data_IF_539680505634
#
_entry.id   IF_539680505634
#
_cell.length_a   1.000
_cell.length_b   1.000
_cell.length_c   1.000
_cell.angle_alpha   90.00
_cell.angle_beta   90.00
_cell.angle_gamma   90.00
#
_symmetry.space_group_name_H-M   'P 1'
#
loop_
_entity.id
_entity.type
_entity.pdbx_description
1 polymer ?
#
# COMPACT_ATOMS: atom_id res chain seq x y z
N UNK A 1 4.34 35.35 23.37
CA UNK A 1 4.46 35.17 21.98
C UNK A 1 6.07 34.04 21.79
N UNK A 2 5.99 33.43 21.16
CA UNK A 2 6.84 32.38 20.80
C UNK A 2 7.94 32.94 20.25
N UNK A 3 9.26 32.64 20.27
CA UNK A 3 10.11 33.59 19.62
C UNK A 3 10.67 32.70 18.71
N UNK A 4 10.18 33.83 17.42
CA UNK A 4 10.48 32.70 15.88
C UNK A 4 12.18 32.68 15.86
N UNK A 5 12.55 31.31 15.34
CA UNK A 5 14.29 31.18 15.11
C UNK A 5 14.12 31.88 13.53
N UNK A 6 14.61 32.70 13.33
CA UNK A 6 14.71 32.88 11.52
C UNK A 6 15.66 31.81 11.27
N UNK A 7 15.13 30.90 10.26
CA UNK A 7 16.42 29.70 9.93
C UNK A 7 16.55 30.52 8.33
N UNK A 8 18.09 30.78 8.48
CA UNK A 8 18.78 30.70 6.73
C UNK A 8 18.12 29.67 5.70
N UNK A 9 18.49 30.73 4.82
CA UNK A 9 17.80 30.07 3.41
C UNK A 9 18.41 27.97 3.01
N UNK A 10 20.16 28.17 3.50
CA UNK A 10 20.80 27.00 3.43
C UNK A 10 20.15 26.06 4.66
N UNK A 11 20.32 26.28 5.87
CA UNK A 11 19.10 25.72 7.04
C UNK A 11 18.04 24.93 6.43
N UNK A 12 17.14 26.20 5.62
CA UNK A 12 15.53 25.19 5.70
C UNK A 12 16.03 24.36 4.08
N UNK A 13 16.89 24.59 3.24
CA UNK A 13 17.66 23.98 2.03
C UNK A 13 17.96 22.47 2.56
N UNK A 14 18.58 22.77 3.75
CA UNK A 14 18.97 21.26 4.52
C UNK A 14 18.19 20.50 5.09
N UNK A 15 17.36 20.58 5.71
CA UNK A 15 16.60 20.01 6.43
C UNK A 15 15.04 19.29 4.92
N UNK A 16 14.70 20.35 3.93
CA UNK A 16 14.11 19.84 3.22
C UNK A 16 14.50 18.49 2.65
N UNK A 17 16.55 18.94 2.36
CA UNK A 17 16.59 17.71 1.92
C UNK A 17 16.99 16.26 3.08
N UNK A 18 16.91 16.52 3.61
CA UNK A 18 17.29 15.10 5.29
C UNK A 18 15.67 14.67 5.01
N UNK A 19 14.53 15.53 5.43
CA UNK A 19 13.40 14.92 5.26
C UNK A 19 12.69 13.91 3.90
N UNK A 20 13.54 14.61 3.21
CA UNK A 20 12.85 13.88 1.67
C UNK A 20 13.54 12.37 2.04
N UNK A 21 14.83 12.57 2.32
CA UNK A 21 15.58 11.51 2.14
C UNK A 21 15.88 9.87 3.28
N UNK A 22 14.88 10.81 4.19
CA UNK A 22 14.40 10.00 5.49
C UNK A 22 13.21 8.96 4.59
N UNK A 23 12.29 10.06 4.42
CA UNK A 23 11.28 9.58 3.45
C UNK A 23 11.55 8.41 2.31
N UNK A 24 12.64 8.77 1.05
CA UNK A 24 12.82 7.91 0.21
C UNK A 24 13.85 6.33 0.81
N UNK A 25 14.27 6.89 2.26
CA UNK A 25 14.81 5.45 2.77
C UNK A 25 13.81 4.74 3.57
N UNK A 26 13.19 4.84 3.83
CA UNK A 26 11.96 4.32 5.49
C UNK A 26 10.49 4.90 5.14
N UNK A 27 10.13 5.39 3.99
CA UNK A 27 9.19 5.46 3.35
C UNK A 27 8.08 6.60 4.86
N UNK A 28 6.93 6.76 4.90
CA UNK A 28 6.09 7.26 6.10
C UNK A 28 5.90 6.43 7.31
N UNK A 29 6.26 5.43 7.43
CA UNK A 29 6.45 5.04 8.73
C UNK A 29 7.63 5.01 9.36
N UNK A 30 8.37 5.33 8.74
CA UNK A 30 10.01 6.17 9.62
C UNK A 30 10.19 7.51 9.89
N UNK A 31 8.92 8.02 9.78
CA UNK A 31 8.51 9.65 9.88
C UNK A 31 7.37 9.60 11.08
N UNK A 32 7.98 10.49 12.23
CA UNK A 32 7.12 10.28 13.11
C UNK A 32 5.78 11.95 12.82
N UNK A 33 4.95 12.10 13.53
CA UNK A 33 3.53 12.77 13.14
C UNK A 33 4.15 14.09 12.72
N UNK A 34 5.28 14.84 13.52
CA UNK A 34 5.88 16.11 13.78
C UNK A 34 6.78 16.47 12.36
N UNK A 35 7.38 15.33 11.62
CA UNK A 35 8.19 14.61 10.80
C UNK A 35 7.33 14.72 9.41
N UNK A 36 6.48 14.17 9.40
CA UNK A 36 5.42 13.72 8.48
C UNK A 36 5.13 15.24 7.85
N UNK A 37 3.96 16.26 9.04
CA UNK A 37 3.43 17.57 8.70
C UNK A 37 4.61 18.25 8.31
N UNK A 38 6.07 18.46 9.12
CA UNK A 38 7.23 19.24 8.07
C UNK A 38 7.34 19.16 7.04
N UNK A 39 7.89 17.95 6.46
CA UNK A 39 7.53 17.47 4.89
C UNK A 39 6.61 17.79 4.29
N UNK A 40 5.23 17.62 4.27
CA UNK A 40 4.21 18.61 3.82
C UNK A 40 4.41 19.98 3.54
N UNK A 41 4.47 20.92 4.48
CA UNK A 41 5.14 22.04 5.20
C UNK A 41 5.68 22.42 4.07
N UNK A 42 7.03 21.61 3.65
CA UNK A 42 8.11 22.18 3.24
C UNK A 42 8.23 22.30 1.83
N UNK A 43 6.61 21.61 1.00
CA UNK A 43 6.30 22.23 -0.04
C UNK A 43 5.36 22.99 -0.37
N UNK A 44 4.89 23.80 0.81
CA UNK A 44 3.95 24.52 0.45
C UNK A 44 3.89 25.82 1.14
N UNK A 45 4.59 26.06 2.26
CA UNK A 45 4.87 26.91 3.14
C UNK A 45 6.46 27.48 2.93
N UNK A 46 6.57 29.11 3.03
CA UNK A 46 8.04 29.68 3.08
C UNK A 46 8.09 30.02 4.70
N UNK A 47 9.62 29.69 4.75
CA UNK A 47 10.07 30.17 5.96
C UNK A 47 9.81 28.40 7.11
N UNK A 48 10.10 28.92 8.30
CA UNK A 48 10.18 27.65 9.37
C UNK A 48 9.17 26.85 9.51
N UNK A 49 9.06 25.84 8.28
CA UNK A 49 8.11 25.29 8.35
C UNK A 49 8.21 24.38 9.68
N UNK A 50 9.61 23.98 9.26
CA UNK A 50 9.17 22.65 10.95
C UNK A 50 8.75 23.32 12.28
N UNK A 51 9.44 24.62 12.85
CA UNK A 51 8.54 25.38 13.86
C UNK A 51 6.96 25.16 13.90
N UNK A 52 6.58 25.77 12.51
CA UNK A 52 5.44 25.53 12.22
C UNK A 52 4.54 24.16 12.41
N UNK A 53 4.98 23.14 12.19
CA UNK A 53 5.58 21.83 11.68
C UNK A 53 4.70 20.69 13.41
N UNK A 54 5.71 21.74 13.90
CA UNK A 54 5.81 21.19 15.86
C UNK A 54 4.73 22.07 16.29
N UNK A 55 4.24 23.37 16.16
CA UNK A 55 3.30 23.97 16.52
C UNK A 55 1.87 23.20 16.32
N UNK A 56 1.46 22.60 15.40
CA UNK A 56 0.81 22.32 14.54
C UNK A 56 0.65 20.77 15.33
N UNK A 57 1.70 19.97 15.47
CA UNK A 57 1.27 18.94 16.12
C UNK A 57 0.93 18.72 17.14
N UNK A 58 1.64 19.67 18.31
CA UNK A 58 1.50 20.17 19.27
C UNK A 58 -0.15 20.48 19.67
N UNK A 59 -1.36 21.28 19.26
CA UNK A 59 -1.91 21.51 19.07
C UNK A 59 -3.12 21.25 18.75
N UNK A 60 -2.63 19.83 17.63
CA UNK A 60 -3.70 18.78 17.01
C UNK A 60 -3.85 17.71 17.78
N UNK A 61 -2.52 17.46 18.06
CA UNK A 61 -1.98 16.39 18.63
C UNK A 61 -1.46 15.24 18.05
N UNK A 62 -1.94 14.91 16.54
CA UNK A 62 -1.68 13.79 15.20
C UNK A 62 -1.49 14.49 13.93
N UNK A 63 -0.98 13.87 13.31
CA UNK A 63 -1.57 14.00 11.80
C UNK A 63 -2.54 13.97 11.21
N UNK A 64 -3.47 13.16 11.49
CA UNK A 64 -4.67 12.53 11.49
C UNK A 64 -5.52 13.82 11.55
N UNK A 65 -5.65 14.10 12.94
CA UNK A 65 -6.32 15.32 13.61
C UNK A 65 -6.59 16.64 13.16
N UNK A 66 -4.96 16.65 12.53
CA UNK A 66 -4.66 18.00 11.97
C UNK A 66 -4.90 18.23 10.63
N UNK A 67 -5.21 17.03 9.50
CA UNK A 67 -5.47 16.84 8.40
C UNK A 67 -6.88 16.47 8.44
N UNK A 68 -7.60 16.16 9.43
CA UNK A 68 -9.20 16.07 8.79
C UNK A 68 -9.99 17.73 9.57
N UNK A 69 -8.91 18.78 10.69
CA UNK A 69 -9.74 19.83 10.70
C UNK A 69 -10.40 20.66 9.37
N UNK A 70 -11.00 21.84 10.03
CA UNK A 70 -11.38 22.54 9.21
C UNK A 70 -10.42 23.62 8.48
N UNK A 71 -10.26 23.39 7.44
CA UNK A 71 -9.35 24.55 6.32
C UNK A 71 -9.35 25.78 7.21
N UNK A 72 -10.79 26.22 7.62
CA UNK A 72 -10.74 28.12 7.83
C UNK A 72 -9.98 27.96 9.35
N UNK A 73 -10.12 27.01 10.06
CA UNK A 73 -9.49 27.08 11.18
C UNK A 73 -7.74 26.80 11.49
N UNK A 74 -7.71 26.19 10.60
CA UNK A 74 -6.17 25.98 9.96
C UNK A 74 -5.38 27.19 9.62
N UNK A 75 -6.33 27.69 8.33
CA UNK A 75 -5.80 29.61 8.25
C UNK A 75 -5.78 30.35 9.33
N UNK A 76 -6.57 30.13 10.06
CA UNK A 76 -7.00 31.23 11.69
C UNK A 76 -6.24 31.32 12.49
N UNK A 77 -6.37 30.08 13.02
CA UNK A 77 -5.82 29.37 14.45
C UNK A 77 -4.11 28.95 14.32
N UNK A 78 -4.17 27.95 12.91
CA UNK A 78 -3.04 27.54 12.68
C UNK A 78 -1.94 28.15 11.93
N UNK A 79 -2.31 29.05 11.32
CA UNK A 79 -0.78 29.99 10.47
C UNK A 79 -0.55 29.22 9.58
N UNK A 80 -1.15 28.53 8.71
CA UNK A 80 -0.73 28.06 7.33
C UNK A 80 -1.41 28.57 6.56
N UNK A 81 -0.69 28.82 5.55
CA UNK A 81 -1.52 29.59 3.69
C UNK A 81 -2.76 28.50 3.47
N UNK A 82 -3.59 28.79 3.08
CA UNK A 82 -4.84 28.78 2.20
C UNK A 82 -4.52 27.32 1.41
N UNK A 83 -2.87 27.09 0.68
CA UNK A 83 -2.74 26.16 -0.33
C UNK A 83 -2.08 25.23 0.73
N UNK A 84 -1.67 25.30 1.63
CA UNK A 84 -1.13 24.10 2.77
C UNK A 84 -2.75 23.88 3.85
N UNK A 85 -3.86 24.55 3.84
CA UNK A 85 -5.05 24.00 3.84
C UNK A 85 -5.67 23.11 3.72
N UNK A 86 -5.74 23.66 1.87
CA UNK A 86 -6.13 22.75 1.04
C UNK A 86 -5.29 21.78 0.66
N UNK A 87 -3.81 21.63 0.62
CA UNK A 87 -3.23 19.95 0.66
C UNK A 87 -3.71 19.27 1.57
N UNK A 88 -3.69 19.72 3.08
CA UNK A 88 -4.04 18.66 4.42
C UNK A 88 -5.47 17.98 3.85
N UNK A 89 -6.47 18.89 3.45
CA UNK A 89 -7.16 18.42 3.72
C UNK A 89 -7.74 17.56 2.53
N UNK A 90 -7.17 17.57 1.19
CA UNK A 90 -7.11 16.99 0.01
C UNK A 90 -6.60 15.66 0.47
N UNK A 91 -5.30 15.55 1.44
CA UNK A 91 -4.62 14.49 1.68
C UNK A 91 -5.75 13.40 2.84
N UNK A 92 -6.74 14.05 3.49
CA UNK A 92 -7.31 13.71 4.32
C UNK A 92 -8.13 12.73 3.34
N UNK A 93 -9.26 13.52 2.33
CA UNK A 93 -10.32 12.86 1.42
C UNK A 93 -9.79 11.75 0.99
N UNK A 94 -8.48 12.42 0.08
CA UNK A 94 -7.75 10.76 -0.36
C UNK A 94 -7.54 9.86 -0.16
N UNK A 95 -7.38 9.89 1.14
CA UNK A 95 -7.25 8.89 2.55
C UNK A 95 -8.57 7.74 1.95
N UNK A 96 -9.63 8.76 2.30
CA UNK A 96 -10.69 8.39 2.67
C UNK A 96 -11.28 7.62 1.41
N UNK A 97 -10.93 8.48 0.15
CA UNK A 97 -11.70 7.49 -0.94
C UNK A 97 -10.83 6.39 -1.57
N UNK A 98 -9.82 6.17 -1.61
CA UNK A 98 -8.81 4.96 -1.37
C UNK A 98 -9.25 3.76 -0.65
N UNK A 99 -9.71 4.27 1.20
CA UNK A 99 -10.41 3.09 1.68
C UNK A 99 -11.58 2.74 1.07
N UNK A 100 -12.54 3.95 0.77
CA UNK A 100 -14.14 3.28 0.01
C UNK A 100 -13.54 2.40 -1.15
N UNK A 101 -12.35 2.64 -2.16
CA UNK A 101 -12.61 1.66 -3.18
C UNK A 101 -12.04 0.99 -2.93
N UNK A 102 -10.89 0.55 -1.90
CA UNK A 102 -10.45 -0.88 -1.14
C UNK A 102 -11.50 -1.49 -0.18
N UNK A 103 -12.70 -0.97 0.48
CA UNK A 103 -13.60 -1.76 1.09
C UNK A 103 -14.69 -2.08 -0.25
N UNK A 104 -14.94 -1.69 -1.23
CA UNK A 104 -16.19 -2.00 -2.56
C UNK A 104 -15.44 -3.88 -2.89
N UNK A 105 -13.73 -3.82 -2.60
CA UNK A 105 -13.62 -5.64 -2.75
C UNK A 105 -14.08 -6.58 -1.39
N UNK A 106 -15.02 -6.06 -0.86
CA UNK A 106 -15.00 -7.34 0.67
C UNK A 106 -15.18 -8.60 0.04
N UNK A 107 -15.47 -9.15 -1.13
CA UNK A 107 -15.48 -10.25 -1.61
C UNK A 107 -14.66 -10.30 -3.05
N UNK A 108 -13.98 -11.96 -3.09
CA UNK A 108 -13.41 -12.13 -4.91
C UNK A 108 -13.84 -13.16 -5.43
N UNK A 109 -15.40 -12.93 -6.06
CA UNK A 109 -15.86 -13.97 -6.56
C UNK A 109 -15.42 -14.30 -7.75
N UNK A 110 -14.93 -13.28 -8.79
CA UNK A 110 -14.86 -13.40 -9.70
C UNK A 110 -13.37 -12.79 -10.28
N UNK A 111 -12.62 -13.83 -11.47
CA UNK A 111 -11.34 -13.17 -11.46
C UNK A 111 -10.84 -11.67 -11.96
N UNK A 112 -12.18 -10.89 -12.48
CA UNK A 112 -11.81 -9.47 -13.21
C UNK A 112 -12.17 -9.13 -11.43
N UNK A 113 -12.91 -9.00 -10.18
CA UNK A 113 -12.62 -8.73 -9.03
C UNK A 113 -11.11 -8.94 -8.37
N UNK A 114 -11.23 -10.54 -8.02
CA UNK A 114 -9.54 -10.24 -7.90
C UNK A 114 -8.49 -9.41 -8.76
N UNK A 115 -8.34 -9.31 -10.08
CA UNK A 115 -7.61 -8.42 -10.55
C UNK A 115 -7.73 -6.88 -10.52
N UNK A 116 -9.28 -6.30 -10.52
CA UNK A 116 -9.19 -5.21 -9.53
C UNK A 116 -8.54 -4.67 -8.50
N UNK A 117 -8.93 -5.65 -7.49
CA UNK A 117 -8.55 -5.46 -6.14
C UNK A 117 -7.02 -5.50 -6.20
N UNK A 118 -6.04 -6.75 -7.02
CA UNK A 118 -4.74 -6.45 -6.53
C UNK A 118 -3.97 -5.23 -7.62
N UNK A 119 -4.82 -4.79 -8.16
CA UNK A 119 -4.18 -3.63 -9.21
C UNK A 119 -4.31 -2.51 -8.74
N UNK A 120 -5.47 -2.53 -7.58
CA UNK A 120 -5.86 -1.15 -6.51
C UNK A 120 -4.64 -1.44 -5.75
N UNK A 121 -4.68 -2.40 -4.97
CA UNK A 121 -3.04 -3.16 -4.06
C UNK A 121 -1.82 -2.54 -4.66
N UNK A 122 -1.51 -2.66 -5.65
CA UNK A 122 -0.21 -2.59 -6.30
C UNK A 122 0.38 -1.09 -6.78
N UNK A 123 -0.74 -0.31 -7.24
CA UNK A 123 -0.90 0.83 -7.55
C UNK A 123 0.25 2.20 -6.55
N UNK A 124 0.96 2.64 -7.75
CA UNK A 124 2.13 3.12 -7.66
C UNK A 124 3.07 2.06 -7.39
N UNK A 125 3.30 1.30 -6.92
CA UNK A 125 4.09 0.50 -6.79
C UNK A 125 5.71 0.56 -7.56
N UNK A 126 6.89 0.92 -7.44
CA UNK A 126 7.74 1.13 -8.32
C UNK A 126 8.50 -0.21 -8.17
N UNK A 127 8.64 -0.80 -7.30
CA UNK A 127 9.34 -2.55 -7.37
C UNK A 127 8.33 -3.38 -7.38
N UNK A 128 8.87 -4.66 -7.81
CA UNK A 128 8.41 -5.87 -7.86
C UNK A 128 7.98 -6.19 -5.94
N UNK A 129 6.79 -6.92 -6.28
CA UNK A 129 5.85 -6.92 -4.89
C UNK A 129 4.87 -8.46 -4.94
N UNK A 130 5.04 -9.20 -4.11
CA UNK A 130 4.73 -10.42 -3.87
C UNK A 130 3.20 -10.31 -2.50
N UNK A 131 2.24 -10.67 -3.05
CA UNK A 131 1.11 -10.18 -2.35
C UNK A 131 0.28 -11.47 -1.93
N UNK A 132 -0.35 -11.45 -0.61
CA UNK A 132 -0.77 -12.71 -0.42
C UNK A 132 -2.42 -12.40 0.45
N UNK A 133 -3.80 -12.89 -0.12
CA UNK A 133 -4.90 -12.83 0.51
C UNK A 133 -5.09 -13.50 1.06
N UNK A 134 -6.00 -14.28 2.29
CA UNK A 134 -6.72 -15.43 2.63
C UNK A 134 -8.02 -14.66 2.77
N UNK A 135 -8.93 -15.56 2.05
CA UNK A 135 -10.58 -15.54 2.04
C UNK A 135 -11.19 -16.65 2.79
N UNK A 136 -12.98 -16.83 2.93
CA UNK A 136 -13.38 -17.45 3.35
C UNK A 136 -14.31 -18.38 2.70
N UNK A 137 -15.15 -19.26 2.83
CA UNK A 137 -15.76 -19.93 1.98
C UNK A 137 -16.90 -18.92 0.86
N UNK A 138 -17.08 -18.02 1.52
CA UNK A 138 -18.09 -16.99 1.11
C UNK A 138 -16.95 -16.02 -0.42
N UNK A 139 -15.79 -16.28 0.03
CA UNK A 139 -14.62 -15.56 -0.71
C UNK A 139 -14.47 -13.96 -0.61
N UNK A 140 -15.23 -14.04 0.94
CA UNK A 140 -14.90 -12.26 1.55
C UNK A 140 -13.35 -12.64 2.32
N UNK A 141 -12.55 -11.13 2.10
CA UNK A 141 -11.80 -11.34 2.40
C UNK A 141 -11.08 -11.22 3.66
N UNK A 142 -10.10 -12.19 4.38
CA UNK A 142 -10.16 -12.03 6.10
C UNK A 142 -8.78 -11.40 6.45
N UNK A 143 -7.91 -11.82 5.34
CA UNK A 143 -6.42 -11.33 5.61
C UNK A 143 -5.74 -10.88 4.47
N UNK A 144 -4.82 -9.71 4.08
CA UNK A 144 -4.26 -9.40 3.31
C UNK A 144 -2.20 -9.38 3.89
N UNK A 145 -1.47 -9.65 3.04
CA UNK A 145 -0.08 -9.29 3.68
C UNK A 145 0.55 -9.08 1.66
N UNK A 146 1.76 -8.33 2.15
CA UNK A 146 2.93 -8.23 1.38
C UNK A 146 3.80 -8.89 1.83
N UNK A 147 4.38 -10.16 1.08
CA UNK A 147 5.18 -11.44 1.15
C UNK A 147 6.34 -11.03 1.37
N UNK A 148 6.83 -10.46 -0.01
CA UNK A 148 7.78 -9.87 -0.17
C UNK A 148 7.80 -8.50 -1.06
N UNK A 149 8.60 -7.32 -0.32
CA UNK A 149 9.23 -6.18 -0.86
C UNK A 149 10.60 -6.04 -1.21
N UNK A 150 11.12 -6.34 -2.52
CA UNK A 150 12.92 -5.45 -2.84
C UNK A 150 12.76 -7.08 -3.46
N UNK A 151 14.13 -6.37 -4.45
CA UNK A 151 14.74 -6.98 -5.19
C UNK A 151 15.47 -8.46 -4.66
N UNK A 152 15.46 -9.15 -5.11
CA UNK A 152 16.37 -10.61 -5.07
C UNK A 152 16.28 -11.76 -4.32
N UNK A 153 14.11 -11.48 -3.60
CA UNK A 153 13.84 -12.58 -2.92
C UNK A 153 13.99 -13.88 -3.91
N UNK A 154 14.94 -15.01 -3.03
CA UNK A 154 14.97 -16.13 -4.18
C UNK A 154 13.38 -17.15 -3.85
N UNK A 155 13.01 -17.04 -5.16
CA UNK A 155 11.49 -18.44 -5.23
C UNK A 155 11.33 -19.07 -3.71
N UNK A 156 12.18 -19.55 -3.35
CA UNK A 156 12.49 -20.38 -2.62
C UNK A 156 11.65 -19.80 -0.95
N UNK A 157 12.02 -18.65 -0.78
CA UNK A 157 11.53 -18.22 0.42
C UNK A 157 10.71 -17.30 0.41
N UNK A 158 9.89 -17.08 -1.27
CA UNK A 158 8.50 -16.48 -0.83
C UNK A 158 7.53 -17.60 -0.80
N UNK A 159 8.39 -19.19 -1.26
CA UNK A 159 7.05 -20.24 -0.70
C UNK A 159 6.60 -20.23 0.37
N UNK A 160 7.91 -20.14 0.71
CA UNK A 160 7.57 -20.71 2.47
C UNK A 160 6.95 -19.03 3.07
N UNK A 161 7.15 -18.31 2.71
CA UNK A 161 6.19 -17.04 3.24
C UNK A 161 4.90 -17.30 3.28
N UNK A 162 4.51 -17.25 1.97
CA UNK A 162 3.43 -17.82 1.17
C UNK A 162 2.37 -18.69 2.71
N UNK A 163 3.43 -20.04 2.56
CA UNK A 163 2.84 -20.57 3.22
C UNK A 163 2.39 -20.50 4.64
N UNK A 164 3.38 -19.75 5.66
CA UNK A 164 3.55 -19.19 6.60
C UNK A 164 2.31 -17.99 6.99
N UNK A 165 1.91 -17.24 5.91
CA UNK A 165 0.83 -16.43 5.65
C UNK A 165 -0.31 -16.87 5.70
N UNK A 166 -0.56 -17.81 5.17
CA UNK A 166 -1.64 -19.26 5.32
C UNK A 166 -1.68 -19.90 6.58
N UNK A 167 -0.67 -20.28 6.74
CA UNK A 167 -1.18 -21.19 8.25
C UNK A 167 -1.05 -20.33 9.61
N UNK A 168 -0.75 -18.78 9.56
CA UNK A 168 -1.01 -18.33 10.38
C UNK A 168 -2.06 -17.04 10.69
N UNK A 169 -2.69 -17.23 9.71
CA UNK A 169 -4.39 -16.83 9.27
C UNK A 169 -5.25 -17.76 9.16
N UNK A 170 -5.33 -19.27 9.50
CA UNK A 170 -6.23 -20.07 9.53
C UNK A 170 -6.40 -20.41 8.21
N UNK A 171 -6.05 -20.27 6.89
CA UNK A 171 -6.64 -20.08 5.58
C UNK A 171 -7.28 -21.20 5.44
N UNK A 172 -8.48 -21.78 5.01
CA UNK A 172 -8.86 -22.43 3.49
C UNK A 172 -8.67 -22.55 2.65
N UNK A 173 -8.25 -20.92 1.91
CA UNK A 173 -8.65 -20.45 0.55
C UNK A 173 -7.72 -19.37 0.85
N UNK A 174 -6.87 -19.55 -0.56
CA UNK A 174 -5.71 -17.74 -0.83
C UNK A 174 -5.90 -17.44 -2.09
N UNK A 175 -5.76 -16.24 -2.34
CA UNK A 175 -5.41 -15.58 -3.65
C UNK A 175 -3.93 -15.30 -3.21
N UNK A 176 -2.80 -15.44 -4.34
CA UNK A 176 -1.66 -14.72 -4.60
C UNK A 176 -1.86 -13.59 -5.26
N UNK A 177 -0.59 -13.21 -5.51
CA UNK A 177 -0.46 -12.10 -6.68
C UNK A 177 0.80 -11.40 -6.59
N UNK A 178 1.29 -10.55 -7.90
CA UNK A 178 2.58 -9.97 -7.81
C UNK A 178 2.27 -9.27 -9.34
N UNK A 179 3.30 -7.74 -8.80
CA UNK A 179 2.97 -6.90 -10.13
C UNK A 179 4.36 -6.76 -10.90
N UNK A 180 4.69 -6.71 -12.09
CA UNK A 180 5.72 -6.25 -13.08
C UNK A 180 5.75 -4.49 -12.86
N UNK A 181 6.31 -3.95 -12.30
CA UNK A 181 6.41 -1.97 -12.09
C UNK A 181 6.53 -1.60 -13.88
N UNK A 182 7.27 -2.70 -14.48
CA UNK A 182 7.62 -1.92 -15.92
C UNK A 182 7.72 -2.91 -17.02
N UNK A 183 6.65 -3.51 -16.75
CA UNK A 183 6.23 -4.31 -17.99
C UNK A 183 4.51 -4.72 -17.95
N UNK A 184 4.30 -5.79 -19.31
CA UNK A 184 3.22 -6.46 -19.35
C UNK A 184 2.90 -7.34 -17.97
N UNK A 185 1.55 -7.73 -17.30
CA UNK A 185 0.90 -8.62 -16.88
C UNK A 185 1.58 -10.20 -17.26
N UNK A 186 1.89 -10.62 -18.44
CA UNK A 186 2.10 -11.42 -18.99
C UNK A 186 2.65 -12.73 -18.18
N UNK A 187 2.21 -13.73 -17.52
CA UNK A 187 3.51 -14.67 -16.82
C UNK A 187 4.61 -14.79 -17.65
N UNK A 188 5.60 -15.44 -17.01
CA UNK A 188 7.02 -15.71 -17.07
C UNK A 188 6.78 -17.00 -16.49
N UNK A 189 7.68 -17.89 -17.58
CA UNK A 189 7.85 -19.38 -17.00
C UNK A 189 8.39 -19.70 -15.60
N UNK A 190 9.38 -18.65 -15.17
CA UNK A 190 9.81 -18.69 -13.67
C UNK A 190 8.56 -18.52 -12.51
N UNK A 191 7.17 -17.50 -13.07
CA UNK A 191 6.04 -17.18 -12.35
C UNK A 191 5.35 -18.61 -12.76
N UNK A 192 5.13 -19.45 -13.15
CA UNK A 192 4.56 -20.68 -13.78
C UNK A 192 4.91 -21.36 -12.78
N UNK A 193 6.35 -21.85 -12.69
CA UNK A 193 6.52 -22.79 -12.18
C UNK A 193 6.82 -22.88 -10.79
N UNK A 194 7.02 -21.59 -10.34
CA UNK A 194 6.66 -21.29 -8.90
C UNK A 194 5.74 -21.17 -8.31
N UNK A 195 4.51 -21.02 -9.01
CA UNK A 195 2.88 -21.20 -8.75
C UNK A 195 2.68 -22.35 -8.66
N UNK A 196 2.91 -23.32 -9.71
CA UNK A 196 2.40 -24.80 -9.55
C UNK A 196 3.58 -25.50 -8.12
N UNK A 197 4.46 -25.13 -7.79
CA UNK A 197 5.29 -25.33 -6.42
C UNK A 197 4.31 -25.21 -5.38
N UNK A 198 3.82 -24.17 -4.93
CA UNK A 198 3.15 -23.39 -4.50
C UNK A 198 2.06 -23.79 -3.92
N UNK A 199 0.98 -23.95 -4.92
CA UNK A 199 0.17 -24.79 -5.46
C UNK A 199 0.25 -26.03 -4.78
N UNK A 200 0.81 -27.05 -5.35
CA UNK A 200 1.18 -28.24 -4.63
C UNK A 200 1.65 -28.29 -3.10
N UNK A 201 1.89 -27.18 -2.10
CA UNK A 201 2.27 -27.38 -1.04
C UNK A 201 1.60 -27.06 -0.12
N UNK A 202 0.53 -25.92 -0.59
CA UNK A 202 -0.59 -25.56 -0.41
C UNK A 202 -1.75 -26.66 -0.39
N UNK A 203 -2.07 -27.52 -1.24
CA UNK A 203 -3.25 -28.71 -1.23
C UNK A 203 -2.64 -30.08 -0.47
N UNK A 204 -1.60 -29.96 -0.01
CA UNK A 204 -0.79 -30.95 0.72
C UNK A 204 -1.21 -30.50 2.15
N UNK A 205 -1.37 -29.02 2.74
CA UNK A 205 -1.91 -28.70 3.84
C UNK A 205 -3.62 -28.73 3.81
N UNK A 206 -4.13 -29.11 3.05
CA UNK A 206 -5.36 -28.62 2.70
C UNK A 206 -6.25 -27.32 2.79
N UNK A 207 -5.26 -26.43 1.94
CA UNK A 207 -5.45 -25.24 1.52
C UNK A 207 -5.69 -25.02 0.11
N UNK A 208 -6.44 -24.19 -0.42
CA UNK A 208 -6.68 -24.28 -1.84
C UNK A 208 -6.67 -23.10 -2.59
N UNK A 209 -5.49 -23.08 -3.43
CA UNK A 209 -5.26 -21.51 -3.97
C UNK A 209 -6.47 -21.45 -5.55
N UNK A 210 -6.88 -20.31 -4.90
CA UNK A 210 -7.95 -20.20 -5.88
C UNK A 210 -7.23 -19.11 -6.89
N UNK A 211 -6.60 -18.42 -6.81
CA UNK A 211 -5.91 -17.82 -8.32
C UNK A 211 -4.42 -17.31 -7.89
N UNK A 212 -3.91 -16.87 -8.83
CA UNK A 212 -2.17 -16.43 -8.99
C UNK A 212 -3.07 -15.00 -10.08
N UNK A 213 -2.35 -13.53 -9.83
CA UNK A 213 -2.98 -12.56 -10.01
C UNK A 213 -1.63 -11.70 -10.71
N UNK A 214 -1.94 -11.62 -11.71
CA UNK A 214 -0.26 -10.67 -12.62
C UNK A 214 -0.87 -9.37 -12.78
N UNK A 215 -0.15 -8.18 -12.00
CA UNK A 215 -0.70 -6.84 -12.63
C UNK A 215 0.50 -6.04 -13.20
N UNK A 216 0.06 -5.61 -14.35
CA UNK A 216 1.42 -4.68 -14.87
C UNK A 216 0.74 -3.67 -15.79
N UNK A 217 1.63 -3.24 -16.98
CA UNK A 217 1.05 -2.25 -17.75
C UNK A 217 0.15 -2.72 -18.38
N UNK A 218 -0.71 -1.87 -18.72
CA UNK A 218 -1.93 -2.67 -19.50
C UNK A 218 -3.43 -3.16 -18.73
N UNK A 219 -2.91 -3.50 -17.82
CA UNK A 219 -4.07 -4.29 -17.10
C UNK A 219 -3.12 -4.96 -15.83
N UNK A 220 -4.00 -6.45 -15.64
CA UNK A 220 -3.85 -7.64 -14.56
C UNK A 220 -4.49 -8.79 -15.85
N UNK A 221 -3.83 -10.12 -15.51
CA UNK A 221 -4.48 -11.04 -15.83
C UNK A 221 -4.15 -12.09 -14.34
N UNK A 222 -5.45 -13.08 -14.58
CA UNK A 222 -5.29 -14.49 -13.93
C UNK A 222 -4.91 -15.61 -14.19
N UNK A 223 -3.79 -16.40 -14.06
CA UNK A 223 -3.32 -17.78 -14.13
C UNK A 223 -4.39 -18.60 -14.42
N UNK A 224 -5.48 -18.55 -13.52
CA UNK A 224 -6.69 -19.78 -13.58
C UNK A 224 -7.10 -19.67 -14.88
N UNK A 225 -7.54 -17.97 -15.82
CA UNK A 225 -8.39 -17.76 -16.90
C UNK A 225 -7.75 -18.47 -17.89
N UNK A 226 -5.77 -18.08 -17.58
CA UNK A 226 -5.07 -18.62 -18.82
C UNK A 226 -5.01 -20.50 -18.49
N UNK A 227 -5.87 -21.28 -17.72
CA UNK A 227 -5.82 -22.54 -17.75
C UNK A 227 -4.09 -23.01 -17.24
N UNK A 228 -3.31 -21.76 -16.44
CA UNK A 228 -2.02 -22.09 -15.76
C UNK A 228 -1.70 -22.73 -14.64
N UNK A 229 -3.08 -23.09 -14.04
CA UNK A 229 -3.19 -23.74 -12.45
C UNK A 229 -3.83 -24.93 -12.75
N UNK A 230 -3.38 -26.02 -11.89
CA UNK A 230 -4.02 -27.26 -11.93
C UNK A 230 -5.07 -27.17 -10.70
N UNK A 231 -5.95 -28.18 -10.57
CA UNK A 231 -6.95 -28.08 -9.55
C UNK A 231 -8.41 -27.22 -9.49
N UNK A 232 -9.36 -27.74 -8.90
CA UNK A 232 -10.88 -27.27 -9.03
C UNK A 232 -10.74 -25.58 -8.66
N UNK A 233 -11.18 -24.55 -8.72
CA UNK A 233 -10.94 -23.12 -8.08
C UNK A 233 -11.98 -23.62 -6.93
N UNK A 234 -12.00 -22.97 -5.80
CA UNK A 234 -12.92 -22.97 -5.06
C UNK A 234 -14.94 -22.99 -5.19
N UNK A 235 -15.71 -23.56 -4.57
CA UNK A 235 -16.83 -22.83 -5.18
C UNK A 235 -17.51 -21.51 -4.89
N UNK A 236 -17.86 -21.18 -6.33
CA UNK A 236 -18.26 -20.22 -6.32
C UNK A 236 -17.33 -18.82 -6.47
N UNK A 237 -16.09 -19.38 -7.21
CA UNK A 237 -15.24 -18.72 -7.86
C UNK A 237 -15.33 -18.61 -9.52
N UNK A 238 -15.83 -17.50 -10.23
CA UNK A 238 -15.73 -17.96 -11.50
C UNK A 238 -14.79 -17.05 -12.69
N UNK A 239 -14.32 -17.59 -13.94
CA UNK A 239 -13.40 -16.72 -14.67
C UNK A 239 -13.20 -17.32 -15.93
#
# INVERSE_FOLDING_TARGET
MREVQVMDKEQIRQLKAELRRKYAEKGLEGLDSQEITALLLSYSEKGNFTQLAQNLTQDYGSFSSLADSDPYLLMNCGGVSEQTAVLLKAISRLAVVRSAEVSRFRTLKTANRAKEYFTSRFMGSTTEQLAAVTVNEKLRITSFGIITGGTGARIDSSCRNIIEFAINNNADYIFIAHNHPNSSPAPSESDISSTRRIDSVLESLDITLIDHIITGIGGAVSMRELNLLSGSASPGYSY
#
